data_IF_058724960247
#
_entry.id   IF_058724960247
#
_cell.length_a   1.000
_cell.length_b   1.000
_cell.length_c   1.000
_cell.angle_alpha   90.00
_cell.angle_beta   90.00
_cell.angle_gamma   90.00
#
_symmetry.space_group_name_H-M   'P 1'
#
loop_
_entity.id
_entity.type
_entity.pdbx_description
1 polymer ?
#
# COMPACT_ATOMS: atom_id res chain seq x y z
N UNK A 1 -21.70 -20.71 -16.91
CA UNK A 1 -19.91 -20.68 -17.49
C UNK A 1 -18.78 -19.60 -16.55
N UNK A 2 -18.05 -19.75 -15.65
CA UNK A 2 -16.98 -21.53 -15.25
C UNK A 2 -16.26 -20.77 -14.01
N UNK A 3 -17.46 -21.53 -12.99
CA UNK A 3 -16.34 -20.78 -11.77
C UNK A 3 -15.28 -22.08 -11.35
N UNK A 4 -15.11 -22.99 -12.61
CA UNK A 4 -14.60 -23.80 -12.78
C UNK A 4 -12.51 -23.25 -13.34
N UNK A 5 -13.04 -21.93 -13.77
CA UNK A 5 -11.60 -21.28 -14.11
C UNK A 5 -10.93 -20.65 -12.81
N UNK A 6 -11.92 -20.45 -11.68
CA UNK A 6 -11.64 -19.97 -10.16
C UNK A 6 -10.82 -20.76 -9.42
N UNK A 7 -11.68 -22.33 -9.14
CA UNK A 7 -10.98 -23.51 -8.48
C UNK A 7 -9.71 -23.95 -9.04
N UNK A 8 -9.58 -23.66 -10.41
CA UNK A 8 -8.12 -24.23 -10.97
C UNK A 8 -6.94 -22.83 -10.87
N UNK A 9 -7.62 -21.46 -10.52
CA UNK A 9 -6.42 -21.09 -10.30
C UNK A 9 -6.27 -20.65 -9.23
N UNK A 10 -7.22 -21.25 -7.96
CA UNK A 10 -7.02 -21.14 -6.57
C UNK A 10 -6.05 -22.41 -6.12
N UNK A 11 -5.74 -23.81 -6.83
CA UNK A 11 -4.91 -24.53 -6.80
C UNK A 11 -3.83 -24.82 -7.49
N UNK A 12 -3.93 -24.19 -8.25
CA UNK A 12 -2.48 -23.45 -9.47
C UNK A 12 -1.84 -23.04 -8.48
N UNK A 13 -2.79 -21.61 -8.28
CA UNK A 13 -2.16 -20.66 -7.05
C UNK A 13 -2.33 -20.93 -5.31
N UNK A 14 -1.93 -21.98 -5.02
CA UNK A 14 -1.24 -22.44 -3.75
C UNK A 14 -0.60 -21.14 -3.20
N UNK A 15 -1.50 -19.87 -3.28
CA UNK A 15 -0.93 -18.65 -2.47
C UNK A 15 0.24 -19.08 -1.16
N UNK A 16 1.15 -19.48 -0.67
CA UNK A 16 1.92 -20.00 -0.34
C UNK A 16 3.18 -19.75 -0.65
N UNK A 17 2.93 -18.81 -2.37
CA UNK A 17 4.28 -18.12 -2.88
C UNK A 17 3.68 -16.35 -2.59
N UNK A 18 3.48 -15.70 -1.72
CA UNK A 18 4.53 -15.08 -0.76
C UNK A 18 5.56 -14.14 -1.98
N UNK A 19 4.90 -13.15 -2.56
CA UNK A 19 4.64 -12.42 -3.50
C UNK A 19 6.26 -11.25 -3.02
N UNK A 20 6.31 -11.60 -1.50
CA UNK A 20 7.88 -10.66 -1.17
C UNK A 20 7.70 -11.39 -0.15
N UNK A 21 8.53 -12.25 -0.03
CA UNK A 21 8.95 -13.14 1.23
C UNK A 21 11.00 -12.77 1.03
N UNK A 22 11.26 -12.13 0.06
CA UNK A 22 12.77 -11.66 -0.45
C UNK A 22 12.76 -10.55 0.26
N UNK A 23 12.37 -9.06 0.55
CA UNK A 23 12.79 -7.86 1.18
C UNK A 23 12.82 -8.27 2.47
N UNK A 24 13.43 -7.94 2.97
CA UNK A 24 13.24 -8.11 4.71
C UNK A 24 12.62 -6.85 5.27
N UNK A 25 11.91 -7.70 6.37
CA UNK A 25 10.90 -6.21 7.07
C UNK A 25 11.06 -4.83 7.34
N UNK A 26 13.00 -4.81 7.69
CA UNK A 26 12.69 -3.30 7.62
C UNK A 26 12.59 -2.41 6.25
N UNK A 27 12.77 -3.37 5.08
CA UNK A 27 12.48 -2.66 3.76
C UNK A 27 11.00 -2.74 3.25
N UNK A 28 10.59 -3.54 3.81
CA UNK A 28 8.96 -3.42 3.58
C UNK A 28 8.89 -2.15 4.55
N UNK A 29 9.07 -1.91 5.62
CA UNK A 29 8.62 -0.98 6.54
C UNK A 29 8.50 0.68 5.75
N UNK A 30 10.70 0.18 5.24
CA UNK A 30 10.72 1.46 4.88
C UNK A 30 10.04 1.71 3.64
N UNK A 31 9.71 0.62 2.68
CA UNK A 31 8.72 1.48 1.53
C UNK A 31 7.58 1.72 1.62
N UNK A 32 6.69 1.04 2.62
CA UNK A 32 5.47 1.76 2.96
C UNK A 32 5.47 3.15 3.59
N UNK A 33 6.74 3.14 4.59
CA UNK A 33 6.76 4.52 5.18
C UNK A 33 7.15 5.76 3.63
N UNK A 34 7.40 5.56 2.56
CA UNK A 34 8.32 6.17 1.42
C UNK A 34 6.79 6.12 0.54
N UNK A 35 5.99 5.30 0.52
CA UNK A 35 4.82 5.31 0.13
C UNK A 35 3.96 6.41 0.38
N UNK A 36 3.47 5.88 1.93
CA UNK A 36 3.03 6.81 2.69
C UNK A 36 2.94 8.61 2.59
N UNK A 37 4.08 8.68 2.98
CA UNK A 37 5.03 10.11 2.30
C UNK A 37 4.43 10.68 1.25
N UNK A 38 4.67 9.79 -0.13
CA UNK A 38 4.68 10.18 -1.64
C UNK A 38 2.88 10.12 -1.58
N UNK A 39 2.31 9.31 -0.78
CA UNK A 39 0.60 9.66 -0.97
C UNK A 39 0.50 10.86 -0.19
N UNK A 40 0.64 10.77 0.65
CA UNK A 40 0.67 12.39 1.38
C UNK A 40 0.62 13.40 0.90
N UNK A 41 1.89 13.38 0.32
CA UNK A 41 2.47 14.65 -0.46
C UNK A 41 1.91 14.80 -2.19
N UNK A 42 1.24 13.41 -2.75
CA UNK A 42 0.70 13.67 -4.13
C UNK A 42 -0.53 14.61 -4.06
N UNK A 43 -1.15 15.15 -3.29
CA UNK A 43 -1.95 16.25 -3.96
C UNK A 43 -1.20 17.67 -4.22
N UNK A 44 -0.36 18.10 -3.68
CA UNK A 44 0.58 19.02 -4.27
C UNK A 44 1.40 18.70 -5.47
N UNK A 45 2.03 17.32 -5.62
CA UNK A 45 2.86 17.31 -6.26
C UNK A 45 2.04 17.11 -7.68
N UNK A 46 0.88 16.68 -7.72
CA UNK A 46 -0.12 16.79 -9.15
C UNK A 46 -1.24 17.81 -9.15
N UNK A 47 -1.38 18.62 -8.35
CA UNK A 47 -1.66 19.89 -8.87
C UNK A 47 -3.54 19.45 -8.20
N UNK A 48 -4.07 19.00 -7.49
CA UNK A 48 -5.32 18.89 -6.82
C UNK A 48 -5.54 19.29 -5.69
N UNK A 49 -4.27 19.34 -4.74
CA UNK A 49 -4.66 20.35 -3.58
C UNK A 49 -5.28 21.72 -3.75
N UNK A 50 -5.15 22.60 -4.74
CA UNK A 50 -6.21 23.34 -5.22
C UNK A 50 -7.61 23.08 -5.51
N UNK A 51 -8.05 21.88 -5.95
CA UNK A 51 -9.64 21.73 -6.47
C UNK A 51 -10.11 21.06 -4.77
N UNK A 52 -10.22 21.51 -3.52
CA UNK A 52 -10.73 21.37 -2.39
C UNK A 52 -10.51 20.39 -1.50
N UNK A 53 -10.78 20.76 -0.40
CA UNK A 53 -10.68 19.36 0.28
C UNK A 53 -10.82 18.26 0.32
N UNK A 54 -11.84 18.21 -0.14
CA UNK A 54 -12.26 16.80 -0.46
C UNK A 54 -11.37 15.79 -1.24
N UNK A 55 -10.56 16.08 -2.16
CA UNK A 55 -9.67 16.08 -2.91
C UNK A 55 -8.13 15.44 -2.52
N UNK A 56 -7.62 16.39 -1.50
CA UNK A 56 -6.84 16.09 -0.83
C UNK A 56 -6.42 15.30 0.36
N UNK A 57 -7.66 15.80 1.06
CA UNK A 57 -7.89 15.16 2.55
C UNK A 57 -7.68 13.48 2.19
N UNK A 58 -8.66 13.01 1.74
CA UNK A 58 -8.28 11.14 1.84
C UNK A 58 -7.02 10.96 1.33
N UNK A 59 -6.08 11.54 0.66
CA UNK A 59 -4.94 10.94 0.30
C UNK A 59 -3.79 11.35 1.41
N UNK A 60 -3.91 12.59 2.08
CA UNK A 60 -3.32 13.17 3.43
C UNK A 60 -3.63 11.69 4.77
N UNK A 61 -5.03 11.73 4.42
CA UNK A 61 -5.39 10.70 5.76
C UNK A 61 -4.72 9.22 5.45
N UNK A 62 -4.75 8.66 4.10
CA UNK A 62 -4.53 7.32 4.32
C UNK A 62 -2.92 7.59 4.44
N UNK A 63 -2.03 8.23 3.65
CA UNK A 63 -0.84 8.24 3.09
C UNK A 63 -0.42 8.77 5.08
N UNK A 64 -0.88 9.28 5.99
CA UNK A 64 -0.62 9.52 7.53
C UNK A 64 -0.63 8.21 7.79
N UNK A 65 -1.72 7.58 7.84
CA UNK A 65 -1.73 6.39 8.93
C UNK A 65 -1.23 5.10 7.93
N UNK A 66 -0.63 4.90 6.79
CA UNK A 66 0.47 4.20 6.49
C UNK A 66 1.57 3.93 6.90
N UNK A 67 2.61 5.73 7.12
CA UNK A 67 3.33 6.35 7.85
C UNK A 67 3.50 5.75 8.85
N UNK A 68 2.58 5.85 9.87
CA UNK A 68 2.09 5.80 11.42
C UNK A 68 2.48 4.40 11.41
N UNK A 69 1.64 3.94 10.76
CA UNK A 69 1.81 1.71 10.19
C UNK A 69 3.01 1.70 10.40
N UNK A 70 3.71 2.12 9.26
CA UNK A 70 5.10 2.17 9.32
C UNK A 70 6.09 2.13 10.01
N UNK A 71 6.10 3.31 10.87
CA UNK A 71 7.03 3.79 12.21
C UNK A 71 6.41 2.90 13.69
N UNK A 72 5.39 2.62 13.71
CA UNK A 72 4.86 1.98 14.67
C UNK A 72 5.45 0.43 14.74
N UNK A 73 5.38 0.15 13.82
CA UNK A 73 5.44 -1.49 13.22
C UNK A 73 7.01 -1.95 13.56
N UNK A 74 7.15 -2.60 14.93
CA UNK A 74 8.60 -2.95 15.35
C UNK A 74 8.95 -4.01 14.49
N UNK A 75 9.96 -4.03 13.44
CA UNK A 75 10.86 -5.02 13.14
C UNK A 75 11.44 -6.10 14.51
N UNK A 76 11.35 -6.63 14.93
CA UNK A 76 11.87 -7.89 15.42
C UNK A 76 12.63 -9.10 15.05
#
# INVERSE_FOLDING_TARGET
MTGAGGTAYSMLTDYELGLVRVLPMPLHLALDAASGVLLASSPWLFGFADKGSRYWLPHVLVGATEVLAAVTSKTR
#
